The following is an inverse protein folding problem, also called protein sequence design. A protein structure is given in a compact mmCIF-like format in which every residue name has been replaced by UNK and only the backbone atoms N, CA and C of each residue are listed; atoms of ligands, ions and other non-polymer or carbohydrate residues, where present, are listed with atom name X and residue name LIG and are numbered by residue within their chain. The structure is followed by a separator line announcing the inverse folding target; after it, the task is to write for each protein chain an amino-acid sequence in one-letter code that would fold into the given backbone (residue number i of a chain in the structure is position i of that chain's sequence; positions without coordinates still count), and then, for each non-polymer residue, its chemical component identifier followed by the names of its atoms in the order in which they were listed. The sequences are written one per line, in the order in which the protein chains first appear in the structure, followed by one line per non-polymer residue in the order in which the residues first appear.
data_IF_195328141725
#
_entry.id   IF_195328141725
#
_cell.length_a   1.000
_cell.length_b   1.000
_cell.length_c   1.000
_cell.angle_alpha   90.00
_cell.angle_beta   90.00
_cell.angle_gamma   90.00
#
_symmetry.space_group_name_H-M   'P 1'
#
loop_
_entity.id
_entity.type
_entity.pdbx_description
1 polymer ?
#
# COMPACT_ATOMS: atom_id res chain seq x y z
N UNK A 1 -8.18 -11.07 0.04
CA UNK A 1 -6.97 -10.14 0.79
C UNK A 1 -6.23 -9.64 0.42
N UNK A 2 -5.69 -8.74 0.88
CA UNK A 2 -4.72 -7.55 0.20
C UNK A 2 -3.64 -7.98 -0.25
N UNK A 3 -3.03 -9.26 -0.43
CA UNK A 3 -1.48 -9.96 -0.50
C UNK A 3 -2.04 -9.64 -2.19
N UNK A 4 -3.02 -10.39 -1.97
CA UNK A 4 -3.32 -11.00 -4.09
C UNK A 4 -3.44 -9.91 -4.60
N UNK A 5 -4.66 -9.02 -4.55
CA UNK A 5 -3.99 -7.69 -5.11
C UNK A 5 -3.75 -7.07 -5.57
N UNK A 6 -2.66 -7.23 -4.17
CA UNK A 6 -1.44 -6.22 -4.49
C UNK A 6 -0.14 -6.76 -5.61
N UNK A 7 -0.37 -8.24 -5.49
CA UNK A 7 0.25 -8.78 -7.33
C UNK A 7 -0.29 -8.76 -8.00
N UNK A 8 -1.65 -8.38 -8.31
CA UNK A 8 -2.41 -8.20 -9.29
C UNK A 8 -2.36 -6.68 -10.04
N UNK A 9 -2.23 -5.58 -8.95
CA UNK A 9 -2.11 -4.42 -9.26
C UNK A 9 -0.45 -4.16 -9.40
N UNK A 10 0.56 -5.26 -9.06
CA UNK A 10 1.98 -4.60 -9.34
C UNK A 10 2.18 -4.50 -10.84
N UNK A 11 1.68 -5.53 -11.64
CA UNK A 11 2.31 -5.27 -12.99
C UNK A 11 1.86 -4.31 -13.76
N UNK A 12 0.35 -3.57 -13.32
CA UNK A 12 -0.20 -2.71 -13.68
C UNK A 12 0.39 -1.23 -12.97
N UNK A 13 1.91 -1.30 -13.35
CA UNK A 13 2.23 0.28 -13.15
C UNK A 13 2.00 1.45 -13.83
N UNK A 14 1.80 2.78 -13.49
CA UNK A 14 1.23 3.59 -14.40
C UNK A 14 1.97 3.62 -15.87
N UNK A 15 1.43 3.79 -16.77
CA UNK A 15 2.09 3.72 -17.87
C UNK A 15 2.09 5.34 -18.52
N UNK A 16 2.80 6.40 -18.70
CA UNK A 16 2.51 8.11 -18.70
C UNK A 16 1.60 8.23 -17.63
N UNK A 17 0.46 9.76 -18.65
CA UNK A 17 0.01 10.68 -17.47
C UNK A 17 -1.54 9.97 -16.91
N UNK A 18 -0.84 8.68 -16.56
CA UNK A 18 -2.33 7.66 -16.02
C UNK A 18 -2.13 8.71 -14.39
N UNK A 19 -3.65 8.61 -13.86
CA UNK A 19 -4.00 9.77 -13.20
C UNK A 19 -4.24 8.23 -12.08
N UNK A 20 -4.07 8.76 -10.53
CA UNK A 20 -5.25 7.89 -9.43
C UNK A 20 -6.31 7.06 -9.86
N UNK A 21 -7.01 7.99 -10.09
CA UNK A 21 -8.38 7.31 -10.52
C UNK A 21 -7.68 5.74 -11.71
N UNK A 22 -7.22 5.97 -12.67
CA UNK A 22 -6.76 5.04 -13.53
C UNK A 22 -6.20 3.32 -12.79
N UNK A 23 -5.48 3.68 -11.43
CA UNK A 23 -5.13 2.87 -10.86
C UNK A 23 -5.47 2.15 -10.48
N UNK A 24 -5.32 0.56 -10.65
CA UNK A 24 -5.88 -0.63 -9.91
C UNK A 24 -6.11 -0.25 -8.43
N UNK A 25 -7.03 -0.50 -7.88
CA UNK A 25 -7.65 -0.38 -6.45
C UNK A 25 -7.39 -1.45 -5.49
N UNK A 26 -6.99 -1.50 -4.92
CA UNK A 26 -6.86 -2.66 -3.24
C UNK A 26 -7.73 -2.45 -2.49
N UNK A 27 -8.91 -3.26 -2.18
CA UNK A 27 -10.56 -3.35 -1.09
C UNK A 27 -9.56 -3.97 -0.10
N UNK A 28 -10.23 -3.26 0.88
CA UNK A 28 -10.28 -4.21 2.01
C UNK A 28 -11.21 -3.55 2.96
N UNK A 29 -12.53 -4.35 3.24
CA UNK A 29 -13.81 -3.49 3.97
C UNK A 29 -14.38 -2.81 2.94
N UNK A 30 -14.53 -1.98 3.18
CA UNK A 30 -15.15 -0.41 2.76
C UNK A 30 -14.13 0.82 2.60
N UNK A 31 -12.93 0.23 2.80
CA UNK A 31 -11.55 1.36 2.53
C UNK A 31 -11.03 0.98 1.19
N UNK A 32 -10.65 1.95 0.44
CA UNK A 32 -9.47 2.08 -1.02
C UNK A 32 -8.07 2.24 -1.05
N UNK A 33 -7.43 1.58 -1.66
CA UNK A 33 -6.18 1.84 -1.78
C UNK A 33 -5.58 1.62 -3.15
N UNK A 34 -4.34 2.19 -3.22
CA UNK A 34 -3.39 2.04 -4.43
C UNK A 34 -2.28 1.35 -3.83
N UNK A 35 -1.33 1.54 -4.59
CA UNK A 35 -0.08 1.03 -4.50
C UNK A 35 0.97 2.42 -4.24
N UNK A 36 1.75 2.63 -3.36
CA UNK A 36 2.63 3.78 -3.04
C UNK A 36 3.33 4.05 -3.96
N UNK A 37 3.83 3.12 -4.82
CA UNK A 37 5.00 3.16 -5.67
C UNK A 37 4.43 3.57 -7.04
N UNK A 38 2.88 3.58 -7.05
CA UNK A 38 2.41 3.60 -8.54
C UNK A 38 1.90 5.11 -8.65
N UNK A 39 1.62 5.87 -7.29
CA UNK A 39 1.38 7.49 -7.58
C UNK A 39 3.07 8.27 -7.26
N UNK A 40 3.88 7.56 -6.84
CA UNK A 40 5.36 8.33 -6.75
C UNK A 40 5.87 7.95 -8.21
N UNK A 41 6.06 9.35 -8.65
CA UNK A 41 6.94 9.00 -10.34
C UNK A 41 8.21 8.26 -9.86
N UNK A 42 8.16 7.37 -11.51
CA UNK A 42 9.25 6.64 -11.30
C UNK A 42 11.11 7.40 -10.69
N UNK A 43 11.25 8.54 -10.29
CA UNK A 43 12.04 8.65 -10.07
C UNK A 43 12.54 8.75 -8.29
N UNK A 44 11.80 8.50 -7.67
CA UNK A 44 11.71 8.31 -6.11
C UNK A 44 12.24 6.18 -6.34
N UNK A 45 12.93 5.95 -5.63
CA UNK A 45 12.91 4.49 -5.57
C UNK A 45 11.95 4.15 -4.35
N UNK A 46 10.86 4.57 -4.24
CA UNK A 46 10.03 4.30 -2.86
C UNK A 46 11.05 4.35 -1.45
N UNK A 47 10.24 3.68 -0.93
CA UNK A 47 11.09 3.48 0.96
C UNK A 47 11.57 2.47 1.01
N UNK A 48 12.97 2.53 0.79
CA UNK A 48 13.89 1.61 0.83
C UNK A 48 14.35 0.81 2.04
N UNK A 49 12.83 0.75 2.84
CA UNK A 49 13.21 -0.05 4.32
C UNK A 49 13.00 -1.42 3.90
N UNK A 50 13.44 -2.25 4.73
CA UNK A 50 13.53 -3.62 5.00
C UNK A 50 12.11 -4.15 5.26
N UNK A 51 11.41 -3.26 6.22
CA UNK A 51 9.94 -3.63 6.22
C UNK A 51 9.16 -3.77 5.30
N UNK A 52 9.41 -2.84 3.84
CA UNK A 52 9.26 -3.27 2.32
C UNK A 52 8.90 -4.93 2.09
N UNK A 53 9.63 -5.48 2.51
CA UNK A 53 9.73 -7.33 2.34
C UNK A 53 8.54 -7.89 3.12
N UNK A 54 8.27 -7.43 4.53
CA UNK A 54 7.64 -7.54 5.00
C UNK A 54 5.96 -7.54 5.33
N UNK A 55 5.47 -6.12 4.36
CA UNK A 55 4.32 -5.62 4.14
C UNK A 55 4.08 -4.92 2.58
N UNK A 56 3.08 -4.05 2.55
CA UNK A 56 3.38 -3.42 1.47
C UNK A 56 2.34 -1.80 1.54
N UNK A 57 2.82 -0.77 1.08
CA UNK A 57 3.13 0.52 0.80
C UNK A 57 2.06 0.87 0.02
N UNK A 58 1.00 0.96 0.84
CA UNK A 58 -0.53 1.55 -0.06
C UNK A 58 -0.52 3.44 0.71
N UNK A 59 -1.42 3.93 -0.20
CA UNK A 59 -2.11 5.13 0.07
C UNK A 59 -3.60 5.04 -0.07
N UNK A 60 -4.14 4.84 1.08
CA UNK A 60 -5.44 5.03 1.51
C UNK A 60 -6.30 6.29 0.38
N UNK A 61 -7.24 6.33 -0.31
CA UNK A 61 -7.90 7.08 -1.04
C UNK A 61 -9.85 7.77 -0.42
N UNK A 62 -10.15 8.81 -0.35
CA UNK A 62 -10.74 9.38 0.09
C UNK A 62 -12.26 8.59 -1.09
N UNK A 63 -13.37 8.96 -0.73
CA UNK A 63 -14.89 8.78 -2.15
C UNK A 63 -13.78 9.63 -3.50
N UNK A 64 -13.58 10.73 -3.14
CA UNK A 64 -12.88 11.80 -4.29
C UNK A 64 -11.69 11.28 -5.27
N UNK A 65 -11.01 10.22 -4.57
CA UNK A 65 -9.93 9.77 -5.33
C UNK A 65 -8.70 10.58 -5.12
N UNK A 66 -8.77 11.23 -4.02
CA UNK A 66 -7.73 11.77 -3.80
C UNK A 66 -6.81 11.05 -2.48
N UNK A 67 -5.80 10.99 -2.45
CA UNK A 67 -5.34 10.28 -1.24
C UNK A 67 -5.42 10.75 0.15
N UNK A 68 -5.76 10.22 0.81
CA UNK A 68 -6.23 10.14 1.94
C UNK A 68 -5.27 10.44 3.64
N UNK A 69 -4.09 8.63 3.37
CA UNK A 69 -3.35 8.88 3.84
C UNK A 69 -2.44 7.50 3.44
N UNK A 70 -0.60 7.78 3.55
CA UNK A 70 0.00 6.41 3.58
C UNK A 70 0.18 5.68 4.79
N UNK A 71 -0.01 4.50 4.06
CA UNK A 71 0.22 3.17 5.07
C UNK A 71 0.58 1.97 4.80
N UNK A 72 1.01 1.46 5.70
CA UNK A 72 1.62 0.12 5.31
C UNK A 72 0.92 -1.23 5.84
N UNK A 73 0.70 -2.10 5.10
CA UNK A 73 -0.02 -3.14 5.43
C UNK A 73 0.71 -4.18 5.75
N UNK A 74 0.87 -5.03 6.68
CA UNK A 74 1.20 -6.22 7.36
C UNK A 74 0.94 -7.49 6.68
N UNK A 75 1.50 -8.01 5.88
CA UNK A 75 1.83 -9.02 4.89
C UNK A 75 1.23 -10.05 6.02
N UNK A 76 2.16 -10.47 6.65
CA UNK A 76 1.43 -11.99 7.76
C UNK A 76 0.03 -11.82 8.23
N UNK A 77 -0.11 -10.48 8.66
CA UNK A 77 -1.50 -10.23 9.21
C UNK A 77 -2.61 -10.49 8.69
N UNK A 78 -2.15 -10.14 7.43
CA UNK A 78 -3.43 -10.18 5.86
C UNK A 78 -3.40 -11.18 5.91
N UNK A 79 -2.47 -12.34 5.43
CA UNK A 79 -2.72 -13.50 5.47
C UNK A 79 -3.40 -14.68 6.54
N UNK A 80 -3.18 -14.31 7.44
CA UNK A 80 -4.07 -14.84 8.36
C UNK A 80 -5.15 -14.32 8.37
N UNK A 81 -5.97 -13.22 7.22
CA UNK A 81 -7.19 -13.07 7.46
C UNK A 81 -7.79 -11.52 8.51
N UNK A 82 -6.55 -10.93 9.24
CA UNK A 82 -6.75 -9.35 9.98
C UNK A 82 -5.22 -8.68 9.60
N UNK A 83 -6.08 -8.55 8.46
CA UNK A 83 -5.24 -6.94 8.22
C UNK A 83 -4.53 -5.79 8.88
N UNK A 84 -4.12 -6.11 9.07
CA UNK A 84 -3.34 -5.39 10.19
C UNK A 84 -2.56 -3.41 9.65
N UNK A 85 -3.14 -2.37 9.68
CA UNK A 85 -2.57 -1.54 9.05
C UNK A 85 -1.70 -0.48 9.83
N UNK A 86 -0.76 0.67 9.39
CA UNK A 86 0.68 1.32 10.12
C UNK A 86 0.48 2.61 9.37
N UNK A 87 0.62 3.74 10.10
CA UNK A 87 1.07 4.95 9.56
C UNK A 87 2.46 4.95 8.49
N UNK A 88 2.42 4.97 7.43
CA UNK A 88 3.85 4.55 6.87
C UNK A 88 4.89 5.49 6.95
N UNK A 89 4.49 6.85 7.39
CA UNK A 89 5.20 8.43 7.76
C UNK A 89 6.37 7.81 9.02
N UNK A 90 5.99 6.99 9.98
CA UNK A 90 6.88 6.63 10.63
C UNK A 90 6.82 4.73 11.02
N UNK A 91 7.58 3.73 10.90
CA UNK A 91 7.93 2.55 10.23
C UNK A 91 7.98 2.03 12.07
N UNK A 92 8.07 2.92 12.86
CA UNK A 92 8.28 1.96 14.57
C UNK A 92 7.18 1.26 14.76
N UNK A 93 5.96 1.20 14.73
CA UNK A 93 5.06 0.85 15.12
C UNK A 93 5.04 -0.02 14.27
N UNK A 94 5.19 -0.57 13.38
CA UNK A 94 5.19 -1.33 12.34
C UNK A 94 6.30 -2.70 12.37
N UNK A 95 7.61 -1.75 13.33
CA UNK A 95 8.62 -2.93 13.20
C UNK A 95 8.23 -3.22 14.85
N UNK A 96 7.83 -2.88 15.46
CA UNK A 96 7.54 -3.26 16.91
C UNK A 96 6.38 -4.36 16.64
N UNK A 97 5.18 -4.19 15.98
CA UNK A 97 4.41 -5.10 15.67
C UNK A 97 5.01 -6.08 14.87
N UNK A 98 6.16 -6.16 13.85
CA UNK A 98 6.82 -7.25 13.20
C UNK A 98 7.54 -8.33 14.53
N UNK A 99 7.96 -7.70 15.82
CA UNK A 99 8.94 -8.25 16.80
C UNK A 99 8.26 -8.86 17.85
N UNK A 100 6.68 -9.25 18.24
CA UNK A 100 6.01 -9.12 18.59
C UNK A 100 4.53 -10.60 17.61
#
# INVERSE_FOLDING_TARGET
NITKQVEEASPNAPVGNSTISDLRKIIWQRRHFVLESHIQKKKSKGRRSWIGTQGFFLAELNPDHTVKEYLWACRPCDERGKATFFKAQSTSSAIDHLRN
#
